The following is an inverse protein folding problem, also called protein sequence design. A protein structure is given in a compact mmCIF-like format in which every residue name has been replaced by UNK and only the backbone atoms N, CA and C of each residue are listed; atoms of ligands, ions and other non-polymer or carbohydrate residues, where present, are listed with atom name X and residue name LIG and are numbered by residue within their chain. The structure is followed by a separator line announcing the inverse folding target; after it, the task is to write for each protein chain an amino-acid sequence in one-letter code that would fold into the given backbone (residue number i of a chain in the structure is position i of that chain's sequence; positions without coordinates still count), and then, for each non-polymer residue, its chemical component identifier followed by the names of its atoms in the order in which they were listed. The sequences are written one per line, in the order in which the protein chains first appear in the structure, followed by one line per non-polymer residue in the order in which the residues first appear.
data_IF_747804542184
#
_entry.id   IF_747804542184
#
_cell.length_a   1.000
_cell.length_b   1.000
_cell.length_c   1.000
_cell.angle_alpha   90.00
_cell.angle_beta   90.00
_cell.angle_gamma   90.00
#
_symmetry.space_group_name_H-M   'P 1'
#
loop_
_entity.id
_entity.type
_entity.pdbx_description
1 polymer ?
#
# COMPACT_ATOMS: atom_id res chain seq x y z
N UNK A 1 42.42 56.54 -6.50
CA UNK A 1 40.42 57.14 -5.65
C UNK A 1 39.53 56.29 -6.88
N UNK A 2 39.13 54.99 -7.09
CA UNK A 2 38.37 54.47 -7.11
C UNK A 2 37.69 53.17 -6.99
N UNK A 3 37.34 52.85 -5.55
CA UNK A 3 37.27 51.69 -4.27
C UNK A 3 35.76 51.56 -3.65
N UNK A 4 35.53 53.13 -3.98
CA UNK A 4 34.30 53.09 -2.49
C UNK A 4 32.47 53.18 -3.02
N UNK A 5 32.58 53.13 -4.42
CA UNK A 5 31.59 53.73 -5.06
C UNK A 5 30.59 52.22 -5.17
N UNK A 6 30.91 51.10 -5.37
CA UNK A 6 30.42 49.71 -5.12
C UNK A 6 29.84 49.34 -3.67
N UNK A 7 30.12 50.00 -2.71
CA UNK A 7 29.71 49.82 -1.09
C UNK A 7 27.91 50.42 -1.37
N UNK A 8 28.15 51.16 -1.90
CA UNK A 8 26.44 51.81 -1.65
C UNK A 8 25.70 51.11 -1.97
N UNK A 9 25.80 51.25 -3.90
CA UNK A 9 24.77 50.37 -4.14
C UNK A 9 23.99 49.50 -3.94
N UNK A 10 24.98 48.36 -3.66
CA UNK A 10 24.82 47.05 -2.63
C UNK A 10 24.06 47.18 -1.11
N UNK A 11 24.22 48.04 -0.32
CA UNK A 11 23.58 48.43 0.72
C UNK A 11 22.25 49.30 0.44
N UNK A 12 21.79 50.04 -0.47
CA UNK A 12 20.87 50.67 -1.20
C UNK A 12 20.08 49.23 -1.24
N UNK A 13 20.47 48.59 -2.49
CA UNK A 13 19.71 47.51 -2.96
C UNK A 13 18.54 46.94 -1.57
N UNK A 14 19.80 46.28 -0.66
CA UNK A 14 19.18 45.33 0.21
C UNK A 14 18.25 45.79 1.01
N UNK A 15 18.43 47.82 1.27
CA UNK A 15 17.36 48.37 1.96
C UNK A 15 16.02 48.52 1.77
N UNK A 16 15.96 48.43 -0.35
CA UNK A 16 15.15 48.05 -1.19
C UNK A 16 14.10 46.80 -0.64
N UNK A 17 15.19 46.18 -0.55
CA UNK A 17 14.62 44.70 -0.07
C UNK A 17 13.85 44.51 0.33
N UNK A 18 14.36 44.79 1.66
CA UNK A 18 13.63 44.95 3.11
C UNK A 18 12.49 46.04 3.17
N UNK A 19 12.89 47.15 2.70
CA UNK A 19 11.61 48.07 2.94
C UNK A 19 10.57 46.98 2.02
N UNK A 20 10.60 46.65 0.84
CA UNK A 20 9.39 45.83 0.08
C UNK A 20 9.05 44.70 1.01
N UNK A 21 10.06 44.25 1.17
CA UNK A 21 9.72 42.97 2.05
C UNK A 21 8.26 43.64 3.79
N UNK A 22 8.77 44.42 4.05
CA UNK A 22 8.19 45.42 5.28
C UNK A 22 6.47 45.54 4.48
N UNK A 23 6.69 46.28 3.47
CA UNK A 23 5.36 46.75 2.66
C UNK A 23 4.60 45.15 2.20
N UNK A 24 4.73 44.40 1.73
CA UNK A 24 4.31 43.49 1.75
C UNK A 24 3.64 42.73 2.93
N UNK A 25 4.39 42.36 3.92
CA UNK A 25 4.03 41.79 5.46
C UNK A 25 2.89 42.78 6.00
N UNK A 26 2.96 44.05 5.83
CA UNK A 26 1.89 44.69 6.15
C UNK A 26 0.94 45.05 5.56
N UNK A 27 0.99 44.92 4.32
CA UNK A 27 -0.61 44.24 3.67
C UNK A 27 -1.05 42.98 3.52
N UNK A 28 -0.20 42.11 3.83
CA UNK A 28 -0.90 41.06 4.44
C UNK A 28 -1.92 40.65 5.52
N UNK A 29 -1.49 41.56 6.49
CA UNK A 29 -2.33 40.83 7.66
C UNK A 29 -3.70 41.32 7.22
N UNK A 30 -4.09 43.19 7.14
CA UNK A 30 -5.20 43.28 7.23
C UNK A 30 -6.16 42.59 5.80
N UNK A 31 -5.44 41.73 5.10
CA UNK A 31 -5.99 41.27 3.66
C UNK A 31 -6.31 39.61 4.48
N UNK A 32 -6.02 39.09 5.29
CA UNK A 32 -6.02 37.99 6.10
C UNK A 32 -7.13 37.75 6.82
N UNK A 33 -6.89 39.04 7.91
CA UNK A 33 -8.45 39.11 8.56
C UNK A 33 -9.31 39.29 8.11
N UNK A 34 -9.59 40.15 6.61
CA UNK A 34 -10.72 40.14 5.76
C UNK A 34 -11.09 38.85 5.47
N UNK A 35 -10.39 38.15 5.15
CA UNK A 35 -10.45 36.66 4.57
C UNK A 35 -11.19 35.77 5.70
N UNK A 36 -10.37 35.71 6.91
CA UNK A 36 -11.08 35.40 8.76
C UNK A 36 -12.13 35.69 8.85
N UNK A 37 -12.81 37.23 8.66
CA UNK A 37 -13.93 37.78 8.97
C UNK A 37 -14.99 37.32 7.83
N UNK A 38 -14.65 37.16 6.41
CA UNK A 38 -15.20 36.56 5.60
C UNK A 38 -15.77 35.35 6.31
N UNK A 39 -14.86 34.63 6.55
CA UNK A 39 -15.55 33.18 7.26
C UNK A 39 -15.83 32.94 8.04
N UNK A 40 -15.68 33.75 9.23
CA UNK A 40 -16.16 33.64 10.85
C UNK A 40 -17.69 34.15 10.95
N UNK A 41 -18.15 35.19 10.37
CA UNK A 41 -18.68 36.53 10.12
C UNK A 41 -20.24 36.05 10.58
N UNK A 42 -20.94 37.01 11.34
CA UNK A 42 -22.28 36.50 11.66
C UNK A 42 -23.32 35.84 10.72
N UNK A 43 -24.20 35.04 11.62
CA UNK A 43 -25.11 33.93 10.80
C UNK A 43 -25.80 34.31 9.66
N UNK A 44 -26.51 35.55 9.30
CA UNK A 44 -27.27 36.01 8.39
C UNK A 44 -27.03 36.12 7.06
N UNK A 45 -25.93 35.32 6.08
CA UNK A 45 -26.14 35.45 5.22
C UNK A 45 -25.77 33.80 4.52
N UNK A 46 -26.39 33.56 3.87
CA UNK A 46 -26.56 32.00 2.51
C UNK A 46 -24.84 31.98 2.41
N UNK A 47 -23.96 32.55 2.74
CA UNK A 47 -22.61 32.47 2.43
C UNK A 47 -21.85 31.38 2.91
N UNK A 48 -22.06 31.29 3.94
CA UNK A 48 -21.16 29.83 5.06
C UNK A 48 -21.80 28.58 4.49
N UNK A 49 -22.69 28.05 3.70
CA UNK A 49 -22.58 26.81 3.22
C UNK A 49 -21.85 26.37 2.26
N UNK A 50 -22.06 27.38 0.94
CA UNK A 50 -20.68 26.47 -0.12
C UNK A 50 -19.67 26.33 0.47
N UNK A 51 -18.85 27.17 1.18
CA UNK A 51 -18.02 27.00 1.74
C UNK A 51 -17.71 25.93 2.84
N UNK A 52 -18.21 25.80 3.58
CA UNK A 52 -18.34 24.55 4.36
C UNK A 52 -18.78 23.23 3.70
N UNK A 53 -19.62 23.06 2.63
CA UNK A 53 -19.93 22.46 1.89
C UNK A 53 -18.47 22.06 1.04
N UNK A 54 -17.84 22.57 0.52
CA UNK A 54 -16.84 22.58 -0.04
C UNK A 54 -15.46 22.09 0.81
N UNK A 55 -15.00 22.33 2.00
CA UNK A 55 -14.49 21.68 3.33
C UNK A 55 -14.77 20.42 3.50
N UNK A 56 -16.16 20.33 3.84
CA UNK A 56 -16.65 18.72 4.05
C UNK A 56 -16.37 18.03 2.91
N UNK A 57 -16.51 18.26 1.19
CA UNK A 57 -16.54 17.33 0.48
C UNK A 57 -14.92 17.14 -0.31
N UNK A 58 -14.02 17.95 0.46
CA UNK A 58 -12.28 17.73 0.87
C UNK A 58 -11.93 16.49 1.69
N UNK A 59 -12.61 17.32 2.84
CA UNK A 59 -12.59 15.78 3.92
C UNK A 59 -12.79 14.84 3.91
N UNK A 60 -14.09 14.10 3.04
CA UNK A 60 -15.09 13.00 2.85
C UNK A 60 -13.90 12.46 2.01
N UNK A 61 -13.42 13.48 1.20
CA UNK A 61 -12.57 13.06 -0.38
C UNK A 61 -10.99 12.43 0.71
N UNK A 62 -10.42 12.99 1.58
CA UNK A 62 -9.47 12.47 2.23
C UNK A 62 -9.44 11.18 2.77
N UNK A 63 -11.02 11.08 4.06
CA UNK A 63 -11.12 9.98 4.36
C UNK A 63 -11.21 8.70 3.62
N UNK A 64 -12.16 8.86 2.38
CA UNK A 64 -11.96 7.88 1.77
C UNK A 64 -10.36 7.52 1.12
N UNK A 65 -9.89 8.20 0.82
CA UNK A 65 -8.66 8.14 0.29
C UNK A 65 -7.32 7.46 1.41
N UNK A 66 -7.61 7.99 2.18
CA UNK A 66 -6.76 7.91 3.64
C UNK A 66 -6.90 5.73 3.91
N UNK A 67 -8.51 6.01 3.57
CA UNK A 67 -8.69 4.48 3.91
C UNK A 67 -7.98 3.27 2.82
N UNK A 68 -8.76 3.81 1.98
CA UNK A 68 -8.69 2.96 0.66
C UNK A 68 -6.65 2.49 0.77
N UNK A 69 -6.34 3.82 0.60
CA UNK A 69 -4.51 3.64 0.58
C UNK A 69 -3.76 2.97 1.54
N UNK A 70 -4.39 2.75 3.06
CA UNK A 70 -4.44 2.64 4.01
C UNK A 70 -4.35 0.84 4.35
N UNK A 71 -5.56 0.01 3.35
CA UNK A 71 -5.89 -1.46 3.77
C UNK A 71 -4.89 -1.53 2.85
N UNK A 72 -4.73 -1.21 1.27
CA UNK A 72 -4.34 -1.76 0.15
C UNK A 72 -2.37 -1.43 0.95
N UNK A 73 -1.75 -0.85 1.53
CA UNK A 73 -0.64 -0.85 2.08
C UNK A 73 -0.96 -1.95 2.99
N UNK A 74 -1.68 -2.36 3.85
CA UNK A 74 -1.70 -3.02 4.56
C UNK A 74 -1.60 -4.37 4.06
N UNK A 75 -2.68 -4.68 3.05
CA UNK A 75 -2.47 -5.91 2.39
C UNK A 75 -1.34 -6.75 1.72
N UNK A 76 -0.41 -5.15 1.00
CA UNK A 76 0.54 -5.32 0.06
C UNK A 76 2.02 -5.91 1.08
N UNK A 77 1.87 -4.73 2.57
CA UNK A 77 2.78 -5.18 3.25
C UNK A 77 2.56 -6.84 4.18
N UNK A 78 1.61 -7.09 4.37
CA UNK A 78 0.96 -8.51 4.95
C UNK A 78 1.82 -9.27 3.96
N UNK A 79 1.01 -9.29 2.55
CA UNK A 79 1.78 -10.49 1.34
C UNK A 79 3.13 -10.47 1.19
N UNK A 80 3.93 -9.11 1.26
CA UNK A 80 5.57 -9.17 1.42
C UNK A 80 6.17 -9.86 2.61
N UNK A 81 5.97 -9.62 3.36
CA UNK A 81 6.51 -9.75 4.84
C UNK A 81 6.06 -11.40 4.78
N UNK A 82 4.69 -12.05 4.93
CA UNK A 82 4.44 -13.36 4.53
C UNK A 82 5.42 -14.25 3.35
N UNK A 83 5.42 -13.55 2.44
CA UNK A 83 6.38 -13.85 0.91
C UNK A 83 8.49 -14.22 1.83
N UNK A 84 8.66 -12.95 2.42
CA UNK A 84 9.93 -13.23 2.55
C UNK A 84 10.23 -14.04 3.71
N UNK A 85 9.40 -14.56 4.67
CA UNK A 85 9.48 -15.71 5.72
C UNK A 85 9.28 -16.75 5.18
N UNK A 86 8.74 -16.66 4.14
CA UNK A 86 8.46 -18.00 3.65
C UNK A 86 9.32 -19.03 2.04
N UNK A 87 9.11 -18.29 1.08
CA UNK A 87 9.63 -18.59 -0.38
C UNK A 87 10.81 -17.40 -1.02
N UNK A 88 10.43 -16.29 -0.13
CA UNK A 88 11.88 -15.46 -1.22
C UNK A 88 12.91 -15.09 -0.44
N UNK A 89 12.76 -15.70 0.97
CA UNK A 89 13.54 -14.87 1.43
C UNK A 89 14.33 -13.30 1.47
N UNK A 90 15.18 -12.54 2.12
CA UNK A 90 15.77 -11.60 1.87
C UNK A 90 16.76 -11.67 0.97
N UNK A 91 17.51 -12.75 0.67
CA UNK A 91 18.39 -13.44 -0.30
C UNK A 91 18.58 -14.58 -0.65
N UNK A 92 18.57 -14.91 -1.79
CA UNK A 92 18.64 -16.28 -2.47
C UNK A 92 19.46 -16.33 -3.13
N UNK A 93 20.69 -17.21 -1.72
CA UNK A 93 22.28 -17.23 -2.96
C UNK A 93 22.05 -19.01 -3.25
N UNK A 94 22.36 -19.26 -4.77
CA UNK A 94 22.57 -20.48 -5.31
C UNK A 94 24.10 -20.91 -5.54
N UNK A 95 24.70 -21.49 -4.73
CA UNK A 95 25.23 -22.35 -4.16
C UNK A 95 26.11 -23.96 -4.82
N UNK A 96 27.19 -24.16 -5.28
CA UNK A 96 27.51 -25.80 -6.01
C UNK A 96 27.37 -26.34 -4.29
N UNK A 97 27.28 -27.79 -4.27
CA UNK A 97 27.40 -28.58 -3.65
C UNK A 97 28.06 -28.72 -2.50
N UNK A 98 29.70 -28.40 -3.40
CA UNK A 98 30.60 -28.47 -3.03
C UNK A 98 31.48 -27.45 -1.78
N UNK A 99 30.59 -25.92 -2.28
CA UNK A 99 30.55 -24.91 -0.78
C UNK A 99 30.12 -24.86 -0.42
N UNK A 100 28.62 -25.42 -0.25
CA UNK A 100 27.67 -25.26 0.93
C UNK A 100 27.91 -24.69 2.77
N UNK A 101 28.56 -25.93 3.13
CA UNK A 101 29.15 -26.18 4.08
C UNK A 101 29.84 -24.47 4.52
N UNK A 102 31.35 -23.85 3.43
CA UNK A 102 31.77 -23.30 3.89
C UNK A 102 30.68 -21.45 3.66
N UNK A 103 30.51 -21.16 2.47
CA UNK A 103 29.06 -20.52 2.64
C UNK A 103 28.59 -20.21 3.36
N UNK A 104 27.49 -21.04 4.42
CA UNK A 104 26.90 -21.24 5.26
C UNK A 104 27.45 -20.44 6.41
N UNK A 105 28.41 -21.00 7.01
CA UNK A 105 29.33 -20.67 8.24
C UNK A 105 29.94 -19.50 7.87
N UNK A 106 30.40 -18.60 6.28
CA UNK A 106 30.48 -16.82 6.44
C UNK A 106 29.24 -16.06 6.63
N UNK A 107 27.97 -17.02 5.83
CA UNK A 107 26.88 -16.47 6.46
C UNK A 107 26.33 -15.99 7.92
N UNK A 108 26.51 -17.26 8.08
CA UNK A 108 26.43 -17.36 9.67
C UNK A 108 26.51 -16.25 10.63
N UNK A 109 28.54 -15.84 10.56
CA UNK A 109 29.28 -15.18 10.74
C UNK A 109 29.01 -13.53 10.98
N UNK A 110 27.81 -13.30 9.72
CA UNK A 110 27.79 -12.21 9.21
C UNK A 110 26.83 -11.13 9.93
N UNK A 111 26.78 -10.02 10.63
CA UNK A 111 26.38 -9.63 12.00
C UNK A 111 24.87 -8.85 10.95
N UNK A 112 24.69 -9.23 10.10
CA UNK A 112 23.54 -8.64 8.95
C UNK A 112 22.73 -9.82 9.33
N UNK A 113 23.38 -10.95 9.29
CA UNK A 113 22.28 -12.36 8.88
C UNK A 113 21.55 -12.13 10.51
N UNK A 114 20.51 -13.16 10.03
CA UNK A 114 19.61 -13.62 10.88
C UNK A 114 19.23 -15.21 11.09
N UNK A 115 19.48 -15.58 10.02
CA UNK A 115 19.08 -16.96 9.86
C UNK A 115 19.37 -17.38 8.15
N UNK A 116 20.68 -18.23 7.82
CA UNK A 116 20.65 -19.60 6.69
C UNK A 116 19.78 -20.67 6.40
N UNK A 117 19.26 -20.87 5.61
CA UNK A 117 17.78 -22.18 5.58
C UNK A 117 18.45 -22.71 4.32
N UNK A 118 18.94 -24.02 4.12
CA UNK A 118 19.44 -24.65 2.95
C UNK A 118 17.81 -25.20 2.22
N UNK A 119 17.55 -25.24 1.16
CA UNK A 119 16.17 -25.54 0.50
C UNK A 119 16.66 -26.11 -0.93
N UNK A 120 16.15 -26.92 -1.51
CA UNK A 120 15.64 -26.73 -3.04
C UNK A 120 13.98 -26.35 -3.13
N UNK A 121 13.99 -25.94 -4.90
CA UNK A 121 12.48 -25.60 -5.03
C UNK A 121 12.52 -26.32 -6.15
N UNK A 122 11.37 -27.54 -6.35
CA UNK A 122 10.65 -27.61 -7.87
C UNK A 122 9.25 -27.15 -7.97
N UNK A 123 8.54 -27.31 -8.96
CA UNK A 123 7.08 -27.65 -9.33
C UNK A 123 7.14 -28.84 -9.81
N UNK A 124 5.80 -29.39 -8.75
CA UNK A 124 5.63 -31.10 -9.41
C UNK A 124 4.07 -31.14 -9.56
N UNK A 125 3.75 -31.83 -10.33
CA UNK A 125 2.14 -31.95 -10.31
C UNK A 125 1.62 -33.25 -9.43
N UNK A 126 0.42 -32.67 -8.73
CA UNK A 126 0.23 -33.27 -7.22
C UNK A 126 -1.31 -34.22 -7.66
N UNK A 127 -0.74 -35.22 -7.70
CA UNK A 127 -2.34 -36.14 -7.77
C UNK A 127 -2.82 -36.99 -6.50
N UNK A 128 -4.18 -37.16 -6.21
CA UNK A 128 -4.67 -37.75 -5.61
C UNK A 128 -5.19 -38.66 -5.89
N UNK A 129 -4.56 -39.75 -5.66
CA UNK A 129 -5.15 -41.13 -6.58
C UNK A 129 -6.67 -42.01 -6.76
N UNK A 130 -7.32 -41.30 -5.17
CA UNK A 130 -8.85 -41.89 -4.96
C UNK A 130 -9.24 -40.84 -6.12
N UNK A 131 -9.45 -39.73 -5.96
CA UNK A 131 -10.32 -38.86 -7.04
C UNK A 131 -9.83 -38.17 -8.54
N UNK A 132 -9.05 -38.61 -8.72
CA UNK A 132 -8.22 -38.09 -10.03
C UNK A 132 -8.06 -36.58 -10.13
N UNK A 133 -8.10 -35.48 -9.06
CA UNK A 133 -7.68 -34.34 -9.24
C UNK A 133 -6.37 -34.26 -8.88
N UNK A 134 -5.91 -33.08 -9.78
CA UNK A 134 -4.56 -33.03 -10.12
C UNK A 134 -4.38 -31.18 -9.93
N UNK A 135 -3.18 -30.47 -8.95
CA UNK A 135 -2.88 -29.56 -8.48
C UNK A 135 -1.22 -29.19 -9.21
N UNK A 136 -0.83 -28.31 -9.26
CA UNK A 136 0.61 -28.18 -9.91
C UNK A 136 1.29 -27.20 -8.26
N UNK A 137 1.80 -27.99 -7.25
CA UNK A 137 2.57 -27.46 -6.31
C UNK A 137 3.94 -27.02 -6.18
N UNK A 138 4.13 -25.85 -6.03
CA UNK A 138 5.85 -25.42 -5.80
C UNK A 138 6.38 -26.36 -4.05
N UNK A 139 7.06 -27.39 -4.72
CA UNK A 139 7.21 -28.15 -3.59
C UNK A 139 8.93 -27.72 -2.89
N UNK A 140 8.64 -27.22 -1.71
CA UNK A 140 10.07 -26.41 -1.16
C UNK A 140 11.06 -27.66 -0.06
N UNK A 141 11.72 -28.43 -0.65
CA UNK A 141 12.71 -29.22 0.15
C UNK A 141 13.37 -28.38 0.73
N UNK A 142 13.19 -28.78 2.45
CA UNK A 142 13.78 -28.42 3.45
C UNK A 142 13.50 -29.37 4.78
N UNK A 143 14.96 -29.45 5.24
CA UNK A 143 15.15 -30.52 6.22
C UNK A 143 14.18 -30.16 7.71
N UNK A 144 14.17 -31.24 8.17
CA UNK A 144 12.70 -31.12 9.38
C UNK A 144 12.97 -30.32 10.53
N UNK A 145 14.56 -30.67 10.84
CA UNK A 145 15.64 -29.62 12.04
C UNK A 145 15.43 -28.18 10.91
N UNK A 146 16.13 -27.87 10.09
CA UNK A 146 16.49 -26.37 9.38
C UNK A 146 14.76 -25.54 9.30
N UNK A 147 13.43 -26.38 8.93
CA UNK A 147 12.56 -25.73 8.51
C UNK A 147 12.04 -24.87 10.24
N UNK A 148 12.39 -26.30 11.47
CA UNK A 148 12.01 -25.94 12.58
C UNK A 148 12.49 -25.34 13.42
N UNK A 149 13.63 -24.95 13.15
CA UNK A 149 14.48 -23.66 13.73
C UNK A 149 14.26 -22.42 12.91
N UNK A 150 13.65 -22.03 11.73
CA UNK A 150 13.32 -20.68 11.13
C UNK A 150 11.75 -20.45 11.46
N UNK A 151 11.96 -19.69 12.68
CA UNK A 151 10.30 -19.07 13.36
C UNK A 151 9.90 -18.39 12.67
N UNK A 152 10.50 -17.61 11.76
CA UNK A 152 10.26 -16.45 10.91
C UNK A 152 9.10 -17.28 9.84
N UNK A 153 9.33 -18.78 9.06
CA UNK A 153 9.04 -19.21 8.73
C UNK A 153 7.54 -20.12 8.96
N UNK A 154 7.71 -20.69 10.52
CA UNK A 154 6.93 -21.05 11.27
C UNK A 154 5.64 -20.56 11.51
N UNK A 155 5.97 -19.54 11.54
CA UNK A 155 5.18 -18.18 11.76
C UNK A 155 4.34 -17.69 10.68
N UNK A 156 5.00 -17.47 9.32
CA UNK A 156 4.25 -17.21 8.59
C UNK A 156 3.33 -18.14 7.91
N UNK A 157 3.64 -19.34 8.61
CA UNK A 157 2.81 -20.73 8.40
C UNK A 157 1.79 -20.68 8.98
N UNK A 158 1.82 -20.13 10.50
CA UNK A 158 0.81 -19.72 11.37
C UNK A 158 0.94 -21.68 12.28
N UNK A 159 2.29 -22.14 12.35
CA UNK A 159 2.14 -23.28 12.50
C UNK A 159 3.52 -23.38 13.94
N UNK A 160 3.55 -24.49 14.91
CA UNK A 160 4.36 -24.29 16.02
C UNK A 160 5.26 -25.14 15.22
N UNK A 161 6.91 -24.37 15.56
CA UNK A 161 7.94 -25.27 14.87
C UNK A 161 8.04 -27.33 15.39
N UNK A 162 7.59 -27.52 16.59
CA UNK A 162 6.88 -28.79 16.68
C UNK A 162 6.36 -29.71 15.83
N UNK A 163 5.44 -29.28 15.48
CA UNK A 163 4.07 -29.46 14.70
C UNK A 163 4.63 -29.90 13.23
N UNK A 164 5.70 -28.69 12.46
CA UNK A 164 5.98 -28.66 11.67
C UNK A 164 7.38 -29.71 11.48
N UNK A 165 8.06 -29.94 12.24
CA UNK A 165 9.10 -31.17 12.41
C UNK A 165 8.13 -32.64 11.93
N UNK A 166 7.35 -32.72 12.89
CA UNK A 166 6.77 -34.01 13.12
C UNK A 166 5.67 -34.13 11.84
N UNK A 167 5.90 -33.36 11.28
CA UNK A 167 4.86 -33.42 9.92
C UNK A 167 5.71 -33.95 8.90
N UNK A 168 7.00 -32.95 8.89
CA UNK A 168 7.83 -33.60 7.85
C UNK A 168 8.72 -34.90 7.96
N UNK A 169 8.86 -35.09 9.20
CA UNK A 169 9.76 -36.77 9.18
C UNK A 169 8.08 -37.69 9.11
N UNK A 170 7.23 -37.33 8.65
CA UNK A 170 5.73 -38.11 8.55
C UNK A 170 5.78 -38.47 7.10
N UNK A 171 5.60 -37.16 6.62
CA UNK A 171 5.41 -37.24 4.87
C UNK A 171 5.10 -35.44 4.65
N UNK A 172 4.13 -35.43 3.75
CA UNK A 172 4.11 -33.78 3.08
C UNK A 172 3.48 -33.05 3.98
N UNK A 173 4.13 -31.79 4.27
CA UNK A 173 3.15 -30.53 5.20
C UNK A 173 2.40 -29.78 3.29
N UNK A 174 1.07 -29.34 3.51
CA UNK A 174 0.79 -29.12 2.19
C UNK A 174 -0.53 -27.87 2.66
N UNK A 175 -0.50 -26.80 1.88
CA UNK A 175 -1.13 -25.63 2.23
C UNK A 175 -3.21 -26.15 2.61
N UNK A 176 -3.93 -25.75 3.57
CA UNK A 176 -5.14 -26.14 3.31
C UNK A 176 -6.51 -25.67 2.08
N UNK A 177 -5.72 -25.05 1.44
CA UNK A 177 -6.46 -24.63 0.24
C UNK A 177 -5.97 -25.91 -0.80
N UNK A 178 -4.83 -26.01 -0.75
CA UNK A 178 -4.19 -26.87 -1.72
C UNK A 178 -5.16 -28.87 -1.54
N UNK A 179 -5.14 -28.73 0.03
CA UNK A 179 -5.61 -29.79 0.52
C UNK A 179 -7.07 -29.53 0.29
N UNK A 180 -7.74 -28.57 0.24
CA UNK A 180 -9.07 -28.50 -0.70
C UNK A 180 -9.32 -28.81 -1.60
N UNK A 181 -8.74 -27.97 -2.75
CA UNK A 181 -8.60 -28.68 -4.32
C UNK A 181 -8.71 -29.80 -4.93
N UNK A 182 -7.44 -30.61 -3.87
CA UNK A 182 -7.41 -32.20 -3.89
C UNK A 182 -8.47 -32.77 -3.51
N UNK A 183 -9.09 -32.14 -2.48
CA UNK A 183 -10.13 -32.82 -1.65
C UNK A 183 -9.58 -34.30 -0.66
N UNK A 184 -8.33 -33.82 -0.20
CA UNK A 184 -7.23 -34.90 0.84
C UNK A 184 -7.62 -34.60 2.01
N UNK A 185 -7.23 -35.26 2.91
CA UNK A 185 -7.03 -34.73 4.33
C UNK A 185 -5.52 -35.39 5.11
N UNK A 186 -5.51 -34.99 6.47
CA UNK A 186 -4.40 -36.19 6.73
C UNK A 186 -4.19 -37.65 7.06
N UNK A 187 -2.73 -38.03 6.48
CA UNK A 187 -3.07 -39.07 6.15
C UNK A 187 -3.40 -39.95 4.77
N UNK A 188 -3.78 -39.34 3.87
CA UNK A 188 -3.97 -39.51 2.17
C UNK A 188 -3.08 -39.66 1.97
N UNK A 189 -2.94 -40.55 0.75
CA UNK A 189 -1.67 -40.75 0.19
C UNK A 189 -1.67 -39.65 -1.26
N UNK A 190 -0.46 -39.24 -1.59
CA UNK A 190 -0.41 -38.39 -2.87
C UNK A 190 0.72 -39.13 -3.90
N UNK A 191 0.35 -38.65 -4.88
CA UNK A 191 1.44 -39.03 -5.71
C UNK A 191 2.21 -37.68 -6.51
N UNK A 192 3.59 -37.50 -6.36
CA UNK A 192 3.74 -36.30 -7.08
C UNK A 192 4.99 -36.82 -8.05
N UNK A 193 4.56 -35.73 -9.21
CA UNK A 193 4.96 -36.34 -10.39
C UNK A 193 5.72 -35.22 -10.71
N UNK A 194 7.07 -35.31 -11.34
CA UNK A 194 7.85 -34.11 -12.22
C UNK A 194 8.70 -34.60 -13.25
N UNK A 195 9.40 -33.89 -14.08
CA UNK A 195 10.31 -34.17 -14.92
C UNK A 195 12.04 -33.86 -14.51
N UNK A 196 13.68 -34.38 -14.48
CA UNK A 196 14.78 -34.02 -14.74
C UNK A 196 14.60 -34.04 -15.93
N UNK A 197 15.82 -33.13 -16.35
CA UNK A 197 16.50 -33.07 -17.43
C UNK A 197 17.89 -33.78 -17.15
N UNK A 198 18.47 -34.58 -17.77
CA UNK A 198 19.48 -35.62 -17.75
C UNK A 198 20.13 -35.55 -19.02
N UNK A 199 21.80 -35.34 -18.72
CA UNK A 199 22.74 -34.91 -20.00
C UNK A 199 22.34 -35.45 -21.38
N UNK A 200 22.73 -37.04 -20.29
CA UNK A 200 22.68 -38.13 -21.51
C UNK A 200 21.69 -38.76 -21.68
N UNK A 201 20.80 -39.17 -21.48
CA UNK A 201 19.26 -39.56 -20.95
C UNK A 201 17.76 -38.46 -21.32
N UNK A 202 18.08 -37.64 -21.64
CA UNK A 202 17.00 -36.49 -22.39
C UNK A 202 16.01 -36.30 -20.88
N UNK A 203 14.62 -35.97 -21.23
CA UNK A 203 13.29 -35.71 -20.30
C UNK A 203 13.56 -37.29 -19.93
N UNK A 204 13.77 -37.60 -17.85
CA UNK A 204 13.29 -38.17 -17.48
C UNK A 204 12.28 -38.28 -16.43
N UNK A 205 10.74 -38.84 -16.32
CA UNK A 205 10.04 -38.49 -15.27
C UNK A 205 9.95 -39.44 -14.41
N UNK A 206 9.75 -38.68 -13.18
CA UNK A 206 9.64 -39.29 -11.77
C UNK A 206 8.50 -39.17 -10.91
N UNK A 207 8.12 -40.16 -10.13
CA UNK A 207 7.27 -40.21 -9.79
C UNK A 207 7.24 -40.45 -7.90
N UNK A 208 7.07 -40.37 -6.70
CA UNK A 208 6.93 -39.75 -5.46
C UNK A 208 5.97 -40.16 -5.01
N UNK A 209 5.75 -40.67 -3.68
CA UNK A 209 4.63 -40.86 -3.18
C UNK A 209 4.81 -40.75 -1.49
N UNK A 210 4.03 -39.65 -1.21
CA UNK A 210 4.19 -39.31 0.37
C UNK A 210 2.84 -38.75 0.63
N UNK A 211 2.45 -39.30 2.20
CA UNK A 211 0.95 -39.21 2.69
C UNK A 211 1.43 -37.82 2.91
N UNK A 212 0.40 -36.98 3.09
CA UNK A 212 -0.36 -35.83 3.96
C UNK A 212 0.08 -36.19 5.20
N UNK A 213 0.67 -35.51 5.68
CA UNK A 213 0.88 -35.51 7.35
C UNK A 213 0.87 -34.19 8.35
N UNK A 214 0.55 -32.84 7.15
CA UNK A 214 -0.24 -31.91 8.15
C UNK A 214 -0.21 -30.68 7.11
N UNK A 215 -1.57 -30.02 7.79
CA UNK A 215 -1.84 -28.50 6.92
C UNK A 215 -1.36 -27.63 7.26
N UNK A 216 -0.91 -26.69 6.84
CA UNK A 216 -1.04 -25.29 7.26
C UNK A 216 -2.07 -24.17 6.71
N UNK A 217 -1.85 -22.76 7.12
CA UNK A 217 -2.95 -22.26 7.03
C UNK A 217 -2.23 -20.71 7.12
N UNK A 218 -1.63 -20.39 5.84
CA UNK A 218 -1.06 -19.22 6.07
C UNK A 218 -1.59 -17.78 6.14
N UNK A 219 -3.15 -17.58 5.74
CA UNK A 219 -3.75 -17.02 5.23
C UNK A 219 -3.95 -16.25 4.03
N UNK A 220 -3.00 -16.58 3.37
CA UNK A 220 -2.31 -16.47 1.51
C UNK A 220 -3.43 -17.11 1.16
N UNK A 221 -4.30 -17.10 -0.18
CA UNK A 221 -4.96 -18.03 -1.15
C UNK A 221 -3.68 -18.68 -1.58
N UNK A 222 -2.66 -18.12 -2.41
CA UNK A 222 -1.55 -18.15 -3.25
C UNK A 222 -0.50 -19.17 -2.40
N UNK A 223 -0.14 -19.03 -1.32
CA UNK A 223 0.41 -19.94 -0.43
C UNK A 223 -0.21 -21.23 -0.05
N UNK A 224 -1.32 -21.21 0.23
CA UNK A 224 -2.13 -22.05 0.87
C UNK A 224 -2.52 -22.85 -0.52
N UNK A 225 -2.20 -22.79 -1.84
CA UNK A 225 -3.08 -23.13 -2.21
C UNK A 225 -2.06 -23.67 -3.34
N UNK A 226 -0.56 -23.12 -3.19
CA UNK A 226 0.37 -23.83 -4.29
C UNK A 226 1.96 -24.20 -3.35
N UNK A 227 2.22 -23.92 -2.39
CA UNK A 227 2.89 -24.32 -1.29
C UNK A 227 2.83 -25.94 -0.64
N UNK A 228 3.66 -26.39 -1.08
CA UNK A 228 4.26 -27.79 -0.23
C UNK A 228 5.44 -28.27 -0.12
N UNK A 229 5.59 -28.56 1.48
CA UNK A 229 6.82 -28.77 2.15
C UNK A 229 7.28 -29.95 2.40
N UNK A 230 8.86 -30.69 1.44
CA UNK A 230 8.84 -32.15 2.18
C UNK A 230 10.66 -32.18 2.56
N UNK A 231 10.67 -33.05 3.42
CA UNK A 231 11.64 -33.27 3.60
C UNK A 231 13.04 -34.24 2.32
N UNK A 232 14.03 -33.14 1.92
CA UNK A 232 14.60 -33.98 1.01
C UNK A 232 15.84 -35.13 1.52
N UNK A 233 15.59 -35.56 2.56
CA UNK A 233 16.59 -36.74 3.09
C UNK A 233 15.82 -37.63 2.87
N UNK A 234 14.56 -37.98 3.04
CA UNK A 234 13.30 -38.75 3.20
C UNK A 234 12.78 -39.40 1.69
N UNK A 235 12.79 -38.37 0.88
CA UNK A 235 11.77 -38.25 -0.16
C UNK A 235 12.60 -37.73 -1.40
N UNK A 236 13.85 -37.09 -1.07
CA UNK A 236 14.92 -36.51 -2.18
C UNK A 236 15.07 -37.67 -2.73
N UNK A 237 15.65 -37.13 -4.49
CA UNK A 237 16.27 -37.83 -5.17
C UNK A 237 17.51 -36.96 -5.30
N UNK A 238 18.60 -37.52 -5.82
CA UNK A 238 19.62 -36.61 -6.66
C UNK A 238 19.16 -35.70 -7.99
N UNK A 239 18.72 -36.24 -8.83
CA UNK A 239 17.86 -36.43 -9.80
C UNK A 239 17.11 -35.35 -9.73
N UNK A 240 16.39 -35.24 -8.77
CA UNK A 240 15.96 -34.19 -8.43
C UNK A 240 16.07 -32.88 -7.97
N UNK A 241 17.44 -32.76 -6.88
CA UNK A 241 17.34 -31.62 -6.28
C UNK A 241 18.54 -31.06 -7.37
N UNK A 242 19.18 -32.03 -8.02
CA UNK A 242 20.35 -31.34 -9.01
C UNK A 242 21.74 -31.33 -7.88
N UNK A 243 22.48 -30.35 -8.87
CA UNK A 243 23.82 -30.17 -8.01
C UNK A 243 23.86 -29.16 -7.07
N UNK A 244 23.13 -27.91 -7.48
CA UNK A 244 22.90 -26.71 -6.86
C UNK A 244 22.29 -26.33 -5.86
N UNK A 245 22.60 -26.12 -4.39
CA UNK A 245 21.57 -25.78 -3.42
C UNK A 245 21.28 -24.46 -3.65
N UNK A 246 19.93 -23.65 -2.73
CA UNK A 246 19.40 -22.41 -2.66
C UNK A 246 19.77 -22.57 -1.20
N UNK A 247 20.57 -20.99 -0.52
CA UNK A 247 20.69 -20.96 0.78
C UNK A 247 19.67 -19.29 0.86
N UNK A 248 18.60 -19.91 1.37
CA UNK A 248 17.68 -18.75 1.56
C UNK A 248 18.23 -17.57 2.62
N UNK A 249 18.49 -16.71 2.69
CA UNK A 249 18.99 -15.76 3.82
C UNK A 249 18.24 -14.75 4.01
N UNK A 250 18.11 -15.14 5.85
CA UNK A 250 16.98 -13.77 6.41
C UNK A 250 18.00 -12.79 6.86
N UNK A 251 17.92 -11.60 6.93
CA UNK A 251 18.67 -10.43 7.54
C UNK A 251 17.80 -9.79 8.40
N UNK A 252 18.52 -9.26 9.57
CA UNK A 252 17.89 -8.46 10.62
C UNK A 252 17.43 -7.15 10.14
N UNK A 253 17.73 -6.41 8.68
CA UNK A 253 17.10 -5.45 7.90
C UNK A 253 16.93 -5.49 6.48
N UNK A 254 15.68 -5.93 6.14
CA UNK A 254 15.79 -6.63 4.45
C UNK A 254 16.01 -5.23 3.69
N UNK A 255 16.33 -4.28 4.01
CA UNK A 255 16.36 -3.00 2.75
C UNK A 255 18.32 -3.27 2.60
N UNK A 256 19.03 -3.94 3.81
CA UNK A 256 20.25 -3.95 3.17
C UNK A 256 20.64 -5.10 1.98
N UNK A 257 19.48 -5.95 1.86
CA UNK A 257 19.92 -7.28 0.77
C UNK A 257 20.79 -6.71 -0.23
N UNK A 258 20.38 -5.81 -0.94
CA UNK A 258 20.83 -5.13 -2.25
C UNK A 258 22.56 -5.05 -1.63
N UNK A 259 23.04 -4.42 -0.58
CA UNK A 259 24.52 -4.61 0.24
C UNK A 259 24.93 -5.76 0.31
N UNK A 260 24.45 -6.68 0.54
CA UNK A 260 24.60 -7.91 1.01
C UNK A 260 25.31 -9.02 -0.62
N UNK A 261 24.09 -8.49 -1.50
CA UNK A 261 24.32 -8.90 -2.81
C UNK A 261 25.30 -8.74 -3.54
N UNK A 262 25.65 -7.47 -3.50
CA UNK A 262 27.04 -7.20 -4.17
C UNK A 262 27.95 -7.87 -3.76
N UNK A 263 28.04 -7.86 -2.46
CA UNK A 263 29.34 -8.25 -1.97
C UNK A 263 29.76 -9.72 -2.00
N UNK A 264 28.62 -10.84 -2.08
CA UNK A 264 28.20 -12.15 -2.17
C UNK A 264 28.67 -12.56 -3.95
N UNK A 265 28.17 -11.85 -4.60
CA UNK A 265 28.61 -11.81 -6.18
C UNK A 265 29.90 -12.27 -6.70
N UNK A 266 30.73 -12.19 -6.30
CA UNK A 266 31.80 -12.04 -6.32
C UNK A 266 32.69 -12.70 -5.62
N UNK A 267 32.17 -13.89 -4.84
CA UNK A 267 32.65 -14.96 -3.44
C UNK A 267 33.15 -16.46 -4.86
N UNK A 268 33.68 -17.35 -4.23
CA UNK A 268 34.26 -18.32 -4.85
C UNK A 268 32.83 -19.61 -4.53
N UNK A 269 32.59 -20.58 -5.21
CA UNK A 269 31.25 -21.26 -5.11
C UNK A 269 29.96 -20.84 -5.25
N UNK A 270 30.12 -19.29 -5.08
CA UNK A 270 28.53 -18.85 -5.07
C UNK A 270 27.96 -18.61 -6.92
N UNK A 271 27.08 -19.54 -7.64
CA UNK A 271 26.70 -19.31 -9.01
C UNK A 271 26.20 -18.19 -9.35
N UNK A 272 24.84 -17.34 -8.18
CA UNK A 272 24.38 -16.87 -8.64
C UNK A 272 23.58 -15.89 -7.18
N UNK A 273 23.43 -14.83 -6.81
CA UNK A 273 22.94 -14.17 -6.04
C UNK A 273 21.48 -13.27 -6.31
N UNK A 274 20.02 -13.70 -5.62
CA UNK A 274 19.22 -12.38 -6.06
C UNK A 274 18.20 -12.13 -4.71
N UNK A 275 18.52 -10.55 -5.15
CA UNK A 275 17.68 -9.85 -3.50
C UNK A 275 16.47 -10.37 -4.09
N UNK A 276 15.12 -10.64 -2.74
CA UNK A 276 13.83 -10.76 -2.69
C UNK A 276 13.21 -9.73 -4.18
N UNK A 277 13.70 -8.45 -4.12
CA UNK A 277 13.15 -7.65 -5.20
C UNK A 277 13.48 -7.56 -6.82
N UNK A 278 14.49 -8.40 -6.81
CA UNK A 278 15.05 -8.99 -8.19
C UNK A 278 14.41 -10.45 -8.59
N UNK A 279 14.09 -11.28 -6.95
CA UNK A 279 13.44 -12.66 -7.39
C UNK A 279 11.74 -12.51 -7.88
N UNK A 280 11.08 -11.60 -7.03
CA UNK A 280 9.98 -11.15 -7.09
C UNK A 280 9.29 -10.02 -8.21
N UNK A 281 10.38 -9.23 -8.94
CA UNK A 281 10.89 -8.49 -10.26
C UNK A 281 9.10 -8.56 -10.82
N UNK A 282 8.78 -9.52 -11.07
CA UNK A 282 7.06 -8.96 -11.82
C UNK A 282 5.99 -8.89 -11.09
N UNK A 283 6.52 -8.83 -9.66
CA UNK A 283 5.27 -8.49 -8.82
C UNK A 283 5.14 -7.20 -7.76
N UNK A 284 6.77 -6.63 -7.77
CA UNK A 284 6.94 -5.41 -7.81
C UNK A 284 6.84 -4.60 -8.83
N UNK A 285 7.11 -4.65 -9.92
CA UNK A 285 6.53 -4.24 -10.98
C UNK A 285 4.67 -3.77 -11.14
N UNK A 286 4.22 -4.86 -10.97
CA UNK A 286 2.58 -4.69 -10.58
C UNK A 286 2.30 -3.85 -9.96
N UNK A 287 2.56 -4.09 -8.52
CA UNK A 287 2.67 -2.72 -7.65
C UNK A 287 2.91 -1.77 -7.91
N UNK A 288 3.88 -1.55 -8.37
CA UNK A 288 4.04 -0.32 -9.20
C UNK A 288 3.25 0.45 -9.80
N UNK A 289 2.62 -0.67 -10.70
CA UNK A 289 2.10 -0.07 -11.47
C UNK A 289 0.51 0.26 -10.86
N UNK A 290 0.08 -0.57 -9.93
CA UNK A 290 -1.04 -0.26 -9.24
C UNK A 290 -0.69 0.95 -8.22
N UNK A 291 0.41 1.54 -8.30
CA UNK A 291 0.41 2.81 -7.45
C UNK A 291 0.14 3.72 -7.96
N UNK A 292 0.51 3.56 -9.80
CA UNK A 292 0.50 4.65 -10.36
C UNK A 292 -0.83 4.78 -10.95
N UNK A 293 -1.64 3.74 -11.32
CA UNK A 293 -3.81 3.67 -11.63
C UNK A 293 -3.89 4.74 -9.96
N UNK A 294 -3.63 3.87 -8.66
CA UNK A 294 -4.25 5.21 -7.64
C UNK A 294 -4.16 6.31 -7.62
N UNK A 295 -2.42 6.96 -8.10
CA UNK A 295 -2.40 7.96 -8.22
C UNK A 295 -3.15 8.96 -8.81
N UNK A 296 -3.67 8.34 -10.51
CA UNK A 296 -4.56 8.49 -11.24
C UNK A 296 -6.12 8.57 -10.63
N UNK A 297 -6.49 7.72 -9.97
CA UNK A 297 -7.93 7.94 -9.38
C UNK A 297 -7.94 9.16 -8.33
N UNK A 298 -6.68 9.33 -7.17
CA UNK A 298 -6.53 9.94 -6.72
C UNK A 298 -6.90 12.11 -7.05
N UNK A 299 -6.20 11.88 -8.72
CA UNK A 299 -6.08 12.97 -8.86
C UNK A 299 -7.35 13.49 -9.92
N UNK A 300 -8.33 12.42 -10.05
CA UNK A 300 -9.57 12.17 -10.78
C UNK A 300 -10.19 12.69 -9.86
N UNK A 301 -10.28 12.54 -8.18
CA UNK A 301 -11.72 12.92 -7.25
C UNK A 301 -11.21 14.10 -6.85
N UNK A 302 -9.40 14.22 -6.48
CA UNK A 302 -9.40 15.90 -6.36
C UNK A 302 -9.78 16.85 -7.65
N UNK A 303 -9.90 16.59 -8.74
CA UNK A 303 -9.91 17.14 -9.81
C UNK A 303 -11.81 17.44 -10.00
N UNK A 304 -12.59 16.92 -9.63
CA UNK A 304 -13.87 16.70 -9.46
C UNK A 304 -14.39 18.04 -7.93
N UNK A 305 -13.40 17.60 -7.15
CA UNK A 305 -13.48 18.50 -5.64
C UNK A 305 -13.08 19.61 -6.38
N UNK A 306 -12.39 20.15 -6.99
CA UNK A 306 -11.45 21.56 -7.24
C UNK A 306 -12.79 22.07 -8.44
N UNK A 307 -13.03 21.63 -9.36
CA UNK A 307 -14.35 21.62 -10.48
C UNK A 307 -15.53 22.14 -9.36
N UNK A 308 -16.42 21.27 -8.48
CA UNK A 308 -17.07 21.88 -7.48
C UNK A 308 -16.82 22.87 -6.61
N UNK A 309 -15.38 23.71 -6.17
CA UNK A 309 -15.17 24.45 -5.75
C UNK A 309 -15.16 25.66 -6.68
N UNK A 310 -14.48 25.42 -7.48
CA UNK A 310 -14.25 26.73 -8.70
C UNK A 310 -15.81 26.97 -8.88
N UNK A 311 -16.80 26.22 -9.32
CA UNK A 311 -18.28 26.92 -9.58
C UNK A 311 -18.88 26.99 -8.13
N UNK A 312 -18.81 26.56 -7.04
CA UNK A 312 -18.86 26.95 -5.88
C UNK A 312 -18.60 28.58 -5.47
N UNK A 313 -17.27 28.96 -5.89
CA UNK A 313 -16.70 30.18 -6.14
C UNK A 313 -16.88 31.25 -6.76
N UNK A 314 -16.84 30.69 -7.95
CA UNK A 314 -17.89 31.73 -9.02
C UNK A 314 -19.25 32.06 -8.78
N UNK A 315 -20.13 31.38 -7.79
CA UNK A 315 -21.39 31.54 -7.64
C UNK A 315 -21.02 32.73 -6.11
N UNK A 316 -19.94 32.72 -5.86
CA UNK A 316 -19.41 33.44 -4.64
C UNK A 316 -19.29 35.03 -4.70
N UNK A 317 -18.18 34.57 -6.06
CA UNK A 317 -17.67 35.96 -6.40
C UNK A 317 -18.73 36.70 -6.98
N UNK A 318 -19.66 36.55 -7.74
CA UNK A 318 -20.37 37.12 -8.39
C UNK A 318 -21.55 37.75 -7.35
N UNK A 319 -21.82 36.99 -5.70
CA UNK A 319 -22.89 37.43 -4.94
C UNK A 319 -21.73 38.56 -4.30
N UNK A 320 -20.47 38.80 -4.38
CA UNK A 320 -19.94 39.76 -4.04
C UNK A 320 -19.42 40.62 -4.41
N UNK A 321 -19.91 40.58 -6.17
CA UNK A 321 -19.49 41.83 -6.31
C UNK A 321 -19.80 43.22 -6.25
N UNK A 322 -20.63 43.56 -5.76
CA UNK A 322 -20.69 45.11 -4.88
C UNK A 322 -19.79 45.28 -4.23
N UNK A 323 -19.34 44.55 -2.91
CA UNK A 323 -18.50 44.67 -2.24
C UNK A 323 -16.94 44.71 -2.55
N UNK A 324 -16.78 43.71 -3.84
CA UNK A 324 -15.54 44.21 -4.44
C UNK A 324 -15.63 45.40 -5.61
N UNK A 325 -16.64 45.86 -6.08
CA UNK A 325 -16.89 47.58 -6.92
C UNK A 325 -15.96 48.26 -5.33
N UNK A 326 -16.82 48.39 -4.43
CA UNK A 326 -16.87 49.28 -3.30
C UNK A 326 -15.31 49.23 -3.04
N UNK A 327 -14.60 47.90 -2.39
CA UNK A 327 -12.96 47.68 -2.47
C UNK A 327 -12.18 48.22 -3.39
N UNK A 328 -12.50 48.00 -4.85
CA UNK A 328 -11.70 48.85 -6.22
C UNK A 328 -12.30 50.44 -5.97
N UNK A 329 -13.04 50.82 -5.65
CA UNK A 329 -13.58 52.20 -5.48
C UNK A 329 -12.43 53.01 -4.17
N UNK A 330 -12.42 52.19 -3.39
CA UNK A 330 -11.40 53.14 -2.42
C UNK A 330 -9.79 52.20 -2.60
N UNK A 331 -9.02 52.19 -4.20
CA UNK A 331 -8.43 51.60 -4.55
C UNK A 331 -7.46 50.05 -4.64
N UNK A 332 -8.49 49.08 -4.43
CA UNK A 332 -7.74 47.98 -3.61
C UNK A 332 -7.23 47.46 -5.11
N UNK A 333 -5.93 46.80 -5.37
CA UNK A 333 -5.40 46.14 -6.81
C UNK A 333 -6.09 44.96 -7.12
N UNK A 334 -6.52 44.61 -8.06
CA UNK A 334 -6.85 43.29 -9.19
C UNK A 334 -6.09 42.28 -8.03
N UNK A 335 -4.89 42.49 -8.12
CA UNK A 335 -3.58 41.51 -7.16
C UNK A 335 -4.21 41.36 -5.52
N UNK A 336 -4.38 42.29 -4.96
CA UNK A 336 -5.16 42.30 -3.51
C UNK A 336 -6.52 41.28 -3.31
N UNK A 337 -7.23 41.76 -4.63
CA UNK A 337 -8.50 41.01 -4.37
C UNK A 337 -8.44 39.80 -4.71
N UNK A 338 -7.24 39.42 -5.60
CA UNK A 338 -7.24 37.85 -5.89
C UNK A 338 -6.63 37.35 -4.75
N UNK A 339 -5.52 38.22 -3.68
CA UNK A 339 -5.06 37.09 -2.72
C UNK A 339 -6.02 36.62 -1.55
N UNK A 340 -7.10 37.64 -1.61
CA UNK A 340 -8.03 37.45 -0.49
C UNK A 340 -9.04 36.10 -0.92
N UNK A 341 -9.37 35.98 -2.13
CA UNK A 341 -9.84 34.48 -2.45
C UNK A 341 -9.12 33.61 -2.66
N UNK A 342 -7.61 33.30 -3.12
CA UNK A 342 -6.85 32.62 -2.68
C UNK A 342 -6.47 32.33 -1.67
N UNK A 343 -6.30 32.81 -0.58
CA UNK A 343 -6.57 32.79 1.08
C UNK A 343 -7.71 31.86 1.38
N UNK A 344 -9.17 32.24 0.86
CA UNK A 344 -10.23 31.78 1.43
C UNK A 344 -10.24 29.97 0.66
N UNK A 345 -9.26 29.82 -0.75
CA UNK A 345 -9.07 28.63 -1.45
C UNK A 345 -8.16 27.56 -0.06
N UNK A 346 -7.13 28.42 0.21
CA UNK A 346 -6.10 28.10 1.21
C UNK A 346 -6.65 27.15 2.73
N UNK A 347 -7.44 28.39 3.37
CA UNK A 347 -8.23 28.18 4.10
C UNK A 347 -9.14 27.22 4.15
N UNK A 348 -9.91 26.63 3.34
CA UNK A 348 -10.90 25.99 2.83
C UNK A 348 -9.94 24.36 2.77
N UNK A 349 -8.91 24.18 1.94
CA UNK A 349 -8.38 23.72 1.86
C UNK A 349 -7.73 22.79 2.93
N UNK A 350 -6.62 23.42 3.92
CA UNK A 350 -6.23 23.13 4.69
C UNK A 350 -7.04 22.81 6.05
N UNK A 351 -8.58 23.63 5.99
CA UNK A 351 -9.77 23.26 6.94
C UNK A 351 -9.96 21.83 6.72
N UNK A 352 -10.32 21.84 5.45
CA UNK A 352 -10.72 20.08 4.50
C UNK A 352 -9.66 19.24 5.07
N UNK A 353 -8.19 19.48 5.34
CA UNK A 353 -7.33 18.47 5.09
C UNK A 353 -6.90 18.20 6.72
N UNK A 354 -7.03 18.90 7.28
CA UNK A 354 -6.92 18.69 8.91
C UNK A 354 -8.29 18.31 9.25
N UNK A 355 -9.83 18.19 8.92
CA UNK A 355 -10.62 17.28 9.23
C UNK A 355 -10.74 16.28 8.77
N UNK A 356 -9.98 15.74 7.30
CA UNK A 356 -10.21 14.72 6.49
C UNK A 356 -8.75 13.59 7.20
N UNK A 357 -7.50 13.84 7.58
CA UNK A 357 -6.49 13.52 8.19
C UNK A 357 -6.97 12.99 9.82
N UNK A 358 -7.79 14.31 10.45
CA UNK A 358 -8.00 13.97 11.97
C UNK A 358 -9.12 12.65 12.04
N UNK A 359 -9.95 12.52 10.93
CA UNK A 359 -10.79 11.52 11.22
C UNK A 359 -10.84 10.21 9.70
N UNK A 360 -10.23 10.27 9.26
CA UNK A 360 -9.41 9.18 8.56
C UNK A 360 -8.56 8.90 9.03
N UNK A 361 -7.71 8.80 9.80
CA UNK A 361 -5.93 8.51 10.56
C UNK A 361 -6.91 7.17 11.58
N UNK A 362 -7.94 7.59 12.11
CA UNK A 362 -9.09 6.58 13.35
C UNK A 362 -9.95 5.72 12.34
N UNK A 363 -10.30 6.23 11.18
CA UNK A 363 -11.40 5.11 10.64
C UNK A 363 -10.39 4.05 10.09
N UNK A 364 -9.03 4.23 9.12
CA UNK A 364 -8.19 3.25 8.34
C UNK A 364 -7.58 2.58 9.36
N UNK A 365 -7.80 3.16 10.65
CA UNK A 365 -7.03 2.15 11.84
C UNK A 365 -7.91 1.05 12.71
N UNK A 366 -9.25 1.46 12.87
CA UNK A 366 -10.53 0.99 12.93
C UNK A 366 -11.24 -0.07 11.88
N UNK A 367 -10.91 0.15 10.55
CA UNK A 367 -11.40 0.09 9.07
C UNK A 367 -11.85 -1.51 9.60
N UNK A 368 -11.60 -2.54 10.08
CA UNK A 368 -12.00 -3.82 10.08
C UNK A 368 -13.19 -3.86 11.09
N UNK A 369 -12.99 -3.42 12.69
CA UNK A 369 -14.41 -3.07 13.00
C UNK A 369 -15.29 -2.45 12.52
N UNK A 370 -15.56 -1.37 11.99
CA UNK A 370 -16.12 -0.39 11.28
C UNK A 370 -16.86 -1.21 10.06
N UNK A 371 -16.23 -1.95 9.86
CA UNK A 371 -16.97 -2.91 8.05
C UNK A 371 -18.15 -3.91 9.23
N UNK A 372 -17.27 -4.93 10.10
CA UNK A 372 -17.45 -5.60 11.12
C UNK A 372 -19.10 -5.78 11.49
N UNK A 373 -18.72 -4.09 11.45
CA UNK A 373 -20.08 -3.42 13.14
C UNK A 373 -20.87 -3.28 11.39
N UNK A 374 -20.69 -2.47 10.57
CA UNK A 374 -21.56 -2.33 9.33
C UNK A 374 -22.33 -3.69 9.03
N UNK A 375 -21.52 -4.72 8.59
CA UNK A 375 -22.39 -5.83 8.24
C UNK A 375 -23.28 -6.22 9.57
N UNK A 376 -22.91 -6.07 10.52
CA UNK A 376 -23.78 -6.66 11.52
C UNK A 376 -25.29 -5.85 11.69
N UNK A 377 -24.80 -4.66 11.42
CA UNK A 377 -26.12 -3.99 11.56
C UNK A 377 -27.23 -3.84 10.16
N UNK A 378 -26.21 -4.20 9.16
CA UNK A 378 -26.48 -4.83 7.64
C UNK A 378 -27.60 -5.79 8.23
N UNK A 379 -26.75 -7.38 8.96
CA UNK A 379 -27.33 -8.35 9.37
C UNK A 379 -28.50 -8.39 10.35
N UNK A 380 -28.80 -7.11 11.08
CA UNK A 380 -29.45 -7.00 12.29
C UNK A 380 -30.88 -6.62 11.39
N UNK A 381 -30.71 -5.27 10.75
CA UNK A 381 -31.61 -4.76 9.78
C UNK A 381 -32.22 -5.87 9.20
N UNK A 382 -31.80 -6.78 8.04
CA UNK A 382 -32.28 -7.63 7.56
C UNK A 382 -33.17 -9.18 8.05
N UNK A 383 -32.88 -9.31 9.10
CA UNK A 383 -33.38 -10.27 10.27
C UNK A 383 -34.51 -9.29 10.85
N UNK A 384 -34.78 -8.00 10.74
CA UNK A 384 -36.11 -7.46 10.98
C UNK A 384 -37.02 -7.57 9.55
N UNK A 385 -36.72 -7.20 8.65
CA UNK A 385 -37.56 -7.53 7.33
C UNK A 385 -37.78 -8.81 7.03
N UNK A 386 -37.19 -9.91 7.54
CA UNK A 386 -37.51 -11.46 7.81
C UNK A 386 -38.39 -11.98 8.85
N UNK A 387 -38.70 -10.36 10.28
CA UNK A 387 -39.43 -11.14 11.17
C UNK A 387 -40.86 -10.31 11.23
N UNK A 388 -40.62 -9.61 9.76
CA UNK A 388 -41.84 -8.62 9.26
C UNK A 388 -42.66 -9.64 8.37
N UNK A 389 -42.31 -10.85 7.70
CA UNK A 389 -42.60 -11.61 6.63
C UNK A 389 -42.09 -11.16 5.52
N UNK A 390 -41.49 -10.20 4.98
CA UNK A 390 -41.37 -9.78 3.48
C UNK A 390 -40.45 -10.44 2.76
N UNK A 391 -39.06 -11.50 3.76
CA UNK A 391 -37.84 -12.09 3.46
C UNK A 391 -38.04 -13.76 3.43
N UNK A 392 -38.23 -14.73 2.95
CA UNK A 392 -38.12 -16.04 3.17
C UNK A 392 -36.84 -16.74 4.09
N UNK A 393 -36.14 -15.95 3.93
CA UNK A 393 -34.27 -16.51 4.21
C UNK A 393 -33.34 -15.30 3.92
N UNK A 394 -32.81 -14.72 5.41
CA UNK A 394 -31.61 -13.55 4.96
C UNK A 394 -30.01 -14.09 4.81
N UNK A 395 -29.60 -13.63 3.52
CA UNK A 395 -28.55 -14.43 3.02
C UNK A 395 -27.15 -14.05 3.98
N UNK A 396 -26.59 -14.95 3.97
CA UNK A 396 -25.57 -15.29 5.04
C UNK A 396 -24.32 -13.95 4.66
N UNK A 397 -24.24 -12.74 5.34
CA UNK A 397 -23.53 -11.16 4.40
C UNK A 397 -21.96 -11.16 4.95
N UNK A 398 -21.74 -12.61 5.86
CA UNK A 398 -20.02 -12.65 6.08
C UNK A 398 -19.55 -12.30 5.05
N UNK A 399 -19.10 -10.98 4.36
CA UNK A 399 -18.74 -10.95 3.29
C UNK A 399 -17.24 -11.34 3.02
N UNK A 400 -16.60 -11.06 4.28
CA UNK A 400 -15.01 -11.29 4.88
C UNK A 400 -14.77 -12.32 5.49
N UNK A 401 -15.94 -13.18 5.64
CA UNK A 401 -15.41 -14.82 5.96
C UNK A 401 -14.11 -15.43 5.79
N UNK A 402 -13.34 -15.76 6.34
CA UNK A 402 -12.34 -16.49 5.87
C UNK A 402 -12.20 -17.93 5.05
N UNK A 403 -13.67 -18.32 4.73
CA UNK A 403 -14.13 -19.22 3.85
C UNK A 403 -14.02 -18.58 2.74
N UNK A 404 -14.62 -17.44 2.30
CA UNK A 404 -14.86 -16.45 1.14
C UNK A 404 -14.08 -16.06 0.68
N UNK A 405 -13.17 -14.67 1.62
CA UNK A 405 -12.11 -14.30 0.80
C UNK A 405 -11.06 -14.68 1.77
N UNK A 406 -11.05 -15.85 2.44
CA UNK A 406 -9.31 -16.01 2.97
C UNK A 406 -8.49 -15.18 3.77
N UNK A 407 -8.91 -14.15 4.54
CA UNK A 407 -8.60 -12.75 4.81
C UNK A 407 -8.98 -13.37 6.69
N UNK A 408 -7.82 -13.25 6.96
CA UNK A 408 -8.17 -12.80 8.77
C UNK A 408 -8.21 -11.56 9.09
N UNK A 409 -9.27 -10.72 8.48
CA UNK A 409 -9.43 -9.45 8.88
C UNK A 409 -8.66 -8.22 7.87
N UNK A 410 -9.18 -7.35 7.45
CA UNK A 410 -8.97 -6.13 6.72
C UNK A 410 -7.71 -5.34 7.31
N UNK A 411 -5.97 -5.86 6.70
CA UNK A 411 -4.68 -5.18 7.36
C UNK A 411 -4.36 -3.73 6.81
N UNK A 412 -4.57 -2.75 7.88
CA UNK A 412 -4.24 -1.16 7.66
C UNK A 412 -3.54 -0.85 7.91
N UNK A 413 -2.11 -0.42 6.60
CA UNK A 413 -1.02 0.13 6.90
C UNK A 413 -0.89 1.72 6.64
N UNK A 414 -1.03 2.37 7.37
CA UNK A 414 -0.96 4.16 7.08
C UNK A 414 0.39 4.37 7.03
N UNK A 415 1.05 5.16 6.13
CA UNK A 415 2.37 5.50 5.67
C UNK A 415 2.28 7.60 5.10
N UNK A 416 3.25 7.17 6.05
CA UNK A 416 3.38 9.31 5.83
C UNK A 416 3.18 9.81 4.81
N UNK A 417 4.25 8.85 4.25
CA UNK A 417 4.50 9.67 2.60
C UNK A 417 3.05 9.42 1.75
N UNK A 418 1.98 9.03 2.30
CA UNK A 418 0.69 9.19 1.20
C UNK A 418 -0.40 10.22 2.01
N UNK A 419 0.13 10.70 3.34
CA UNK A 419 -0.52 11.77 4.24
C UNK A 419 -0.26 12.87 3.85
N UNK A 420 0.99 12.93 3.58
CA UNK A 420 1.69 14.21 3.10
C UNK A 420 1.59 14.57 1.73
N UNK A 421 1.34 13.28 0.11
CA UNK A 421 0.52 13.60 -0.51
C UNK A 421 -0.53 14.18 -0.98
N UNK A 422 -1.34 13.55 0.12
CA UNK A 422 -3.15 13.84 -0.20
C UNK A 422 -3.17 14.99 0.73
N UNK A 423 -2.38 15.63 1.60
CA UNK A 423 -2.25 16.72 2.26
C UNK A 423 -2.12 18.20 1.41
N UNK A 424 -0.96 17.83 0.61
CA UNK A 424 -0.65 18.64 -0.48
C UNK A 424 -1.64 18.80 -1.49
N UNK A 425 -2.09 17.61 -1.84
CA UNK A 425 -3.28 17.92 -3.41
C UNK A 425 -4.38 18.58 -2.79
N UNK A 426 -4.63 18.01 -1.47
CA UNK A 426 -6.21 18.89 -0.33
C UNK A 426 -5.77 20.38 -0.45
N UNK A 427 -4.66 21.07 -0.06
CA UNK A 427 -4.19 22.32 -0.43
C UNK A 427 -3.92 23.07 -1.96
N UNK A 428 -3.68 22.07 -2.74
CA UNK A 428 -3.04 22.63 -3.97
C UNK A 428 -3.94 22.91 -5.30
N UNK A 429 -5.09 22.10 -4.89
CA UNK A 429 -6.42 21.51 -5.36
C UNK A 429 -7.18 23.13 -5.92
N UNK A 430 -7.57 23.55 -4.02
CA UNK A 430 -8.60 24.41 -3.70
C UNK A 430 -7.97 25.91 -4.36
N UNK A 431 -6.66 26.04 -4.05
CA UNK A 431 -6.31 27.40 -4.33
C UNK A 431 -5.86 27.35 -5.61
N UNK A 432 -5.71 26.55 -6.85
CA UNK A 432 -6.06 26.41 -8.02
C UNK A 432 -7.26 26.37 -8.54
N UNK A 433 -8.18 26.32 -7.76
CA UNK A 433 -9.62 26.11 -8.49
C UNK A 433 -10.26 27.68 -8.30
N UNK A 434 -9.63 28.17 -6.91
CA UNK A 434 -10.45 29.52 -6.76
C UNK A 434 -9.41 30.78 -7.38
N UNK A 435 -8.02 30.25 -7.90
CA UNK A 435 -7.42 31.32 -8.66
C UNK A 435 -8.45 31.58 -10.37
N UNK A 436 -8.43 30.20 -10.88
CA UNK A 436 -8.99 30.05 -12.14
C UNK A 436 -10.26 30.39 -11.92
N UNK A 437 -11.31 30.66 -11.01
CA UNK A 437 -12.37 30.90 -10.53
C UNK A 437 -12.55 32.33 -10.54
N UNK A 438 -11.15 33.20 -10.40
CA UNK A 438 -10.87 34.69 -10.44
C UNK A 438 -10.70 35.49 -11.54
N UNK A 439 -9.82 34.56 -12.37
CA UNK A 439 -9.02 35.12 -13.39
C UNK A 439 -10.24 35.54 -14.64
N UNK A 440 -11.29 34.35 -14.65
CA UNK A 440 -12.77 34.62 -15.52
C UNK A 440 -12.87 36.45 -15.18
N UNK A 441 -13.40 36.24 -13.57
CA UNK A 441 -14.01 37.28 -13.27
C UNK A 441 -13.38 38.71 -13.48
N UNK A 442 -12.29 38.56 -13.58
CA UNK A 442 -11.34 39.52 -14.11
C UNK A 442 -11.18 40.63 -15.00
N UNK A 443 -11.88 39.90 -15.98
CA UNK A 443 -12.01 40.49 -17.52
C UNK A 443 -13.63 41.06 -17.60
N UNK A 444 -14.34 40.88 -16.82
CA UNK A 444 -15.86 41.08 -16.47
C UNK A 444 -15.39 42.80 -16.05
N UNK A 445 -16.25 43.79 -16.91
CA UNK A 445 -15.90 45.10 -16.17
C UNK A 445 -16.63 45.32 -15.41
N UNK A 446 -16.16 46.22 -14.44
CA UNK A 446 -16.95 46.79 -13.52
C UNK A 446 -18.46 47.40 -13.30
N UNK A 447 -18.37 48.21 -14.57
CA UNK A 447 -19.29 49.09 -15.37
C UNK A 447 -20.72 48.27 -15.56
N UNK A 448 -20.51 46.81 -16.30
CA UNK A 448 -21.36 45.83 -16.56
C UNK A 448 -22.31 45.47 -15.87
N UNK A 449 -21.45 44.78 -14.47
CA UNK A 449 -22.27 44.78 -13.06
C UNK A 449 -23.08 45.11 -12.39
N UNK A 450 -22.33 46.57 -12.52
CA UNK A 450 -23.57 47.59 -11.94
C UNK A 450 -24.73 48.16 -12.70
N UNK A 451 -24.79 47.72 -14.35
CA UNK A 451 -25.57 48.06 -14.84
C UNK A 451 -26.57 47.13 -15.41
N UNK A 452 -26.70 45.72 -14.92
CA UNK A 452 -27.29 44.45 -15.01
C UNK A 452 -28.41 44.43 -13.88
N UNK A 453 -28.39 45.85 -13.03
CA UNK A 453 -29.60 45.74 -12.58
C UNK A 453 -30.63 46.84 -12.84
#
# INVERSE_FOLDING_TARGET
MTKTAGCDETRDQAALVRENQRRAKTKCIPLLSIAVRWLLGPRKTSHRSGMRFGAIGIAAGIVALIVVMSVMNGLQRQYIDSLLETTSFHLRVIVDSAHVAAITRTLESNDLVRSVTPFHETNLLVNADSLGKQAVLRVMWITPQDASRDTGFCGALRVSAAYVLKSLESGILIGAEAARILRVSDGSPLTLRGAAVHPDEGIQQYSIEAPVSGLFKSGYYELDAGLAVLDPSRFGRREILGQSLTLGVKLKNPNRSAELASELAHKEGIQRVESWNEYNRSFFSALRTEKIVMFFLVSIIFAVVAINIHYSMRRNIARKARDLAILSAFGASKTSISTIFTFEGLLMGTFGALLGIGIGIPVARHVDTIINAAIGALEWLLSLVQRAGLLARVPDLRIFSPSVFYIDGIPSHIMSSDIAIIAIFAIVFPVLAVRLAYRRYRTASPLEVLRSE
#
